data_IF_520092918235
#
_entry.id   IF_520092918235
#
_cell.length_a   1.000
_cell.length_b   1.000
_cell.length_c   1.000
_cell.angle_alpha   90.00
_cell.angle_beta   90.00
_cell.angle_gamma   90.00
#
_symmetry.space_group_name_H-M   'P 1'
#
loop_
_entity.id
_entity.type
_entity.pdbx_description
1 polymer ?
#
# COMPACT_ATOMS: atom_id res chain seq x y z
N UNK A 1 -22.80 -4.73 16.53
CA UNK A 1 -22.22 -5.35 15.21
C UNK A 1 -21.04 -4.54 15.19
N UNK A 2 -20.15 -5.44 15.06
CA UNK A 2 -18.55 -5.16 14.99
C UNK A 2 -18.43 -4.39 13.54
N UNK A 3 -17.46 -3.40 13.97
CA UNK A 3 -17.16 -2.23 12.58
C UNK A 3 -16.35 -2.40 11.60
N UNK A 4 -17.01 -2.68 10.95
CA UNK A 4 -15.99 -3.54 9.52
C UNK A 4 -14.85 -2.57 9.51
N UNK A 5 -13.69 -3.69 8.86
CA UNK A 5 -12.24 -3.22 8.58
C UNK A 5 -11.94 -3.30 7.42
N UNK A 6 -11.56 -1.91 6.73
CA UNK A 6 -11.14 -2.09 5.41
C UNK A 6 -9.53 -1.89 5.37
N UNK A 7 -9.23 -2.71 4.47
CA UNK A 7 -7.16 -2.28 3.69
C UNK A 7 -7.59 -1.70 2.63
N UNK A 8 -6.36 -0.51 3.14
CA UNK A 8 -5.71 0.06 2.32
C UNK A 8 -4.34 -0.03 1.80
N UNK A 9 -3.67 -0.10 0.34
CA UNK A 9 -2.73 -0.79 0.19
C UNK A 9 -2.28 0.24 -0.77
N UNK A 10 -0.91 0.92 -0.42
CA UNK A 10 -0.44 1.96 -0.79
C UNK A 10 1.01 2.06 -1.45
N UNK A 11 1.85 2.80 -2.47
CA UNK A 11 3.48 2.80 -2.59
C UNK A 11 3.53 4.38 -1.85
N UNK A 12 2.66 5.26 -1.72
CA UNK A 12 3.38 6.58 -1.03
C UNK A 12 2.36 7.05 -0.14
N UNK A 13 2.71 6.96 0.85
CA UNK A 13 1.84 7.72 2.46
C UNK A 13 2.82 8.65 3.17
N UNK A 14 2.26 10.03 3.86
CA UNK A 14 3.43 10.82 4.94
C UNK A 14 3.93 10.21 5.28
N UNK A 15 5.28 9.85 6.47
CA UNK A 15 5.94 9.35 7.22
C UNK A 15 6.32 10.64 8.41
N UNK A 16 5.92 11.99 7.65
CA UNK A 16 5.69 13.08 8.88
C UNK A 16 6.11 14.09 8.41
N UNK A 17 4.76 14.84 9.02
CA UNK A 17 4.59 16.39 8.28
C UNK A 17 5.73 17.15 7.21
N UNK A 18 6.46 16.43 6.42
CA UNK A 18 6.76 17.02 4.95
C UNK A 18 6.41 16.90 3.64
N UNK A 19 4.66 16.26 3.66
CA UNK A 19 3.98 16.73 3.00
C UNK A 19 4.17 16.52 1.22
N UNK A 20 5.61 16.13 1.16
CA UNK A 20 6.03 16.29 -0.39
C UNK A 20 5.63 15.07 -1.40
N UNK A 21 4.62 14.19 -1.32
CA UNK A 21 4.11 13.76 -2.65
C UNK A 21 2.53 13.73 -2.26
N UNK A 22 2.00 14.43 -3.18
CA UNK A 22 0.54 15.12 -3.48
C UNK A 22 -0.32 13.50 -3.66
N UNK A 23 0.01 12.45 -3.34
CA UNK A 23 -0.14 10.98 -3.89
C UNK A 23 -0.69 10.59 -2.78
N UNK A 24 0.21 10.48 -1.36
CA UNK A 24 0.41 10.22 -0.44
C UNK A 24 -0.61 10.95 0.92
N UNK A 25 -0.67 12.59 0.69
CA UNK A 25 -1.65 12.72 1.52
C UNK A 25 -3.20 12.80 0.83
N UNK A 26 -3.47 12.50 -0.51
CA UNK A 26 -5.10 12.10 -0.67
C UNK A 26 -4.94 10.53 0.00
N UNK A 27 -4.09 9.87 0.35
CA UNK A 27 -4.57 8.51 0.40
C UNK A 27 -4.82 8.95 2.26
N UNK A 28 -3.84 9.48 2.75
CA UNK A 28 -4.29 10.04 3.89
C UNK A 28 -5.48 10.85 4.13
N UNK A 29 -5.82 11.61 3.68
CA UNK A 29 -7.29 12.14 3.66
C UNK A 29 -8.41 11.25 3.54
N UNK A 30 -8.54 10.26 2.66
CA UNK A 30 -9.15 9.17 2.38
C UNK A 30 -8.98 8.26 3.51
N UNK A 31 -7.86 7.43 3.94
CA UNK A 31 -7.94 7.26 4.97
C UNK A 31 -9.01 7.84 6.47
N UNK A 32 -8.79 8.84 6.81
CA UNK A 32 -9.49 9.38 7.41
C UNK A 32 -11.01 9.59 7.40
N UNK A 33 -11.59 9.97 6.26
CA UNK A 33 -12.61 9.82 6.00
C UNK A 33 -13.16 8.56 6.34
N UNK A 34 -12.63 7.49 5.63
CA UNK A 34 -13.13 5.63 5.78
C UNK A 34 -13.38 5.91 6.96
N UNK A 35 -12.47 6.46 7.54
CA UNK A 35 -12.21 5.58 9.38
C UNK A 35 -13.89 6.52 9.94
N UNK A 36 -14.41 7.48 9.65
CA UNK A 36 -15.34 7.88 10.16
C UNK A 36 -16.37 7.27 10.31
N UNK A 37 -16.32 5.89 9.07
CA UNK A 37 -17.17 4.65 9.15
C UNK A 37 -16.68 3.44 9.12
N UNK A 38 -15.66 2.93 9.23
CA UNK A 38 -15.19 1.85 9.70
C UNK A 38 -13.73 1.64 10.13
N UNK A 39 -12.88 0.70 10.41
CA UNK A 39 -11.55 0.36 10.77
C UNK A 39 -10.87 0.64 9.38
N UNK A 40 -9.55 1.33 9.29
CA UNK A 40 -9.04 1.22 8.27
C UNK A 40 -7.29 0.94 8.52
N UNK A 41 -7.00 0.08 8.26
CA UNK A 41 -5.62 -0.08 7.92
C UNK A 41 -5.00 -0.41 6.55
N UNK A 42 -3.54 1.26 6.60
CA UNK A 42 -3.50 1.38 5.33
C UNK A 42 -1.61 0.37 5.73
N UNK A 43 -1.21 -0.06 4.17
CA UNK A 43 -0.27 -0.71 3.94
C UNK A 43 0.53 0.24 3.20
N UNK A 44 1.82 0.84 4.03
CA UNK A 44 2.66 2.10 2.91
C UNK A 44 3.81 2.27 3.68
N UNK A 45 4.44 2.66 2.57
CA UNK A 45 6.33 2.76 2.57
C UNK A 45 6.46 3.53 3.74
N UNK A 46 7.94 3.21 4.75
CA UNK A 46 8.29 3.60 5.55
C UNK A 46 9.85 3.03 6.03
N UNK A 47 10.82 3.44 6.49
CA UNK A 47 12.04 3.49 6.84
C UNK A 47 12.38 2.58 7.32
N UNK A 48 11.58 1.38 8.09
CA UNK A 48 11.60 -0.03 8.77
C UNK A 48 10.18 0.00 8.88
N UNK A 49 9.66 -1.33 8.82
CA UNK A 49 8.64 -2.29 8.74
C UNK A 49 8.29 -2.26 10.24
N UNK A 50 7.25 -1.73 10.54
CA UNK A 50 6.48 -1.58 11.68
C UNK A 50 5.58 -1.39 11.25
N UNK A 51 4.33 -1.18 13.07
CA UNK A 51 2.73 -0.82 12.73
C UNK A 51 2.79 0.00 13.21
N UNK A 52 2.30 1.22 13.15
CA UNK A 52 1.77 2.41 14.41
C UNK A 52 0.50 2.87 14.24
N UNK A 53 -0.05 3.42 15.29
CA UNK A 53 -1.42 4.20 15.57
C UNK A 53 -1.92 5.16 15.16
N UNK A 54 -2.22 5.58 14.10
CA UNK A 54 -2.36 7.05 13.33
C UNK A 54 -3.75 7.76 13.54
N UNK A 55 -4.79 7.12 14.25
CA UNK A 55 -5.82 7.78 14.84
C UNK A 55 -6.63 6.49 15.54
N UNK A 56 -7.97 6.93 16.38
CA UNK A 56 -8.29 5.49 16.62
C UNK A 56 -9.11 4.53 15.83
N UNK A 57 -9.17 5.06 14.93
CA UNK A 57 -9.59 4.20 13.86
C UNK A 57 -8.79 4.00 12.88
N UNK A 58 -7.24 4.24 12.57
CA UNK A 58 -6.62 4.06 11.73
C UNK A 58 -5.32 3.93 12.22
N UNK A 59 -5.14 2.46 11.21
CA UNK A 59 -3.46 1.59 11.62
C UNK A 59 -3.07 1.63 10.64
N UNK A 60 -1.55 1.55 10.50
CA UNK A 60 -0.64 2.02 9.62
C UNK A 60 0.07 0.63 9.74
N UNK A 61 0.52 -0.11 8.74
CA UNK A 61 1.45 -1.17 8.40
C UNK A 61 2.31 -0.82 7.60
N UNK A 62 3.98 -0.33 8.08
CA UNK A 62 4.75 0.14 7.06
C UNK A 62 5.24 -0.75 6.51
N UNK A 63 5.94 -1.15 5.47
CA UNK A 63 6.79 -1.87 5.05
C UNK A 63 8.60 -1.33 4.43
N UNK A 64 9.29 -1.67 5.05
CA UNK A 64 10.27 -1.04 4.67
C UNK A 64 10.43 -0.88 3.25
N UNK A 65 11.36 0.06 2.88
CA UNK A 65 11.33 0.69 1.92
C UNK A 65 12.59 2.14 1.69
N UNK A 66 13.44 1.87 0.62
CA UNK A 66 14.38 2.65 0.62
C UNK A 66 13.92 4.62 0.68
N UNK A 67 14.87 5.52 0.89
CA UNK A 67 14.42 6.58 0.99
C UNK A 67 14.64 7.36 -0.71
N UNK A 68 15.13 6.83 -1.31
CA UNK A 68 15.30 7.12 -2.75
C UNK A 68 13.67 6.23 -3.38
N UNK A 69 13.28 7.26 -4.64
CA UNK A 69 12.20 6.54 -5.25
C UNK A 69 12.77 5.55 -5.94
N UNK A 70 12.47 4.69 -5.67
CA UNK A 70 12.43 3.24 -6.66
C UNK A 70 12.78 3.24 -8.29
N UNK A 71 11.74 4.42 -8.83
CA UNK A 71 12.56 4.56 -10.16
C UNK A 71 14.05 4.75 -10.86
N UNK A 72 14.61 5.55 -9.38
CA UNK A 72 15.98 5.42 -9.70
C UNK A 72 16.78 4.29 -9.80
N UNK A 73 16.34 3.09 -9.25
CA UNK A 73 16.72 1.46 -9.41
C UNK A 73 16.76 0.85 -10.72
N UNK A 74 17.93 0.16 -10.82
CA UNK A 74 18.10 -0.14 -12.39
C UNK A 74 18.07 -1.55 -12.28
N UNK A 75 16.98 -2.14 -13.33
CA UNK A 75 16.71 -3.50 -13.32
C UNK A 75 17.91 -4.62 -13.49
N UNK A 76 19.35 -3.89 -14.11
CA UNK A 76 19.88 -4.74 -14.70
C UNK A 76 21.61 -4.60 -13.90
N UNK A 77 21.15 -3.91 -12.66
CA UNK A 77 22.15 -3.55 -11.81
C UNK A 77 21.92 -4.82 -10.32
N UNK A 78 22.69 -5.51 -9.80
CA UNK A 78 22.43 -6.81 -9.35
C UNK A 78 21.24 -6.11 -7.83
N UNK A 79 22.54 -5.26 -7.00
CA UNK A 79 21.97 -4.22 -5.95
C UNK A 79 20.80 -3.90 -5.96
N UNK A 80 20.24 -3.73 -7.01
CA UNK A 80 18.87 -2.44 -7.51
C UNK A 80 17.94 -3.97 -7.48
N UNK A 81 18.29 -4.78 -7.99
CA UNK A 81 17.57 -5.66 -8.28
C UNK A 81 17.09 -6.74 -6.41
N UNK A 82 17.94 -6.46 -5.89
CA UNK A 82 18.10 -7.24 -4.54
C UNK A 82 17.09 -6.23 -3.88
N UNK A 83 17.48 -4.69 -3.63
CA UNK A 83 16.32 -3.50 -3.32
C UNK A 83 14.76 -4.06 -3.52
N UNK A 84 14.58 -3.41 -5.04
CA UNK A 84 13.31 -3.85 -5.56
C UNK A 84 12.63 -5.50 -5.25
N UNK A 85 13.36 -6.29 -5.36
CA UNK A 85 12.79 -7.64 -4.92
C UNK A 85 12.69 -7.63 -3.23
N UNK A 86 13.50 -7.26 -1.87
CA UNK A 86 13.40 -7.15 -1.17
C UNK A 86 11.72 -5.96 -0.50
N UNK A 87 11.93 -4.91 -1.27
CA UNK A 87 10.49 -4.52 -0.83
C UNK A 87 9.14 -5.06 -1.85
N UNK A 88 9.19 -5.71 -2.41
CA UNK A 88 8.03 -6.45 -3.14
C UNK A 88 7.44 -7.24 -2.18
N UNK A 89 8.44 -8.18 -1.55
CA UNK A 89 8.63 -9.09 -0.36
C UNK A 89 7.70 -8.39 0.79
N UNK A 90 8.28 -7.21 1.31
CA UNK A 90 8.21 -6.17 2.49
C UNK A 90 6.93 -5.44 2.57
N UNK A 91 6.14 -5.52 1.09
CA UNK A 91 4.85 -5.16 1.19
C UNK A 91 4.03 -5.61 0.74
N UNK A 92 4.35 -7.39 0.31
CA UNK A 92 3.06 -8.21 0.50
C UNK A 92 3.27 -8.80 1.48
N UNK A 93 4.01 -8.87 2.48
CA UNK A 93 4.37 -9.22 3.91
C UNK A 93 3.12 -8.04 4.84
N UNK A 94 3.32 -6.74 4.57
CA UNK A 94 2.80 -6.54 5.07
C UNK A 94 1.09 -6.16 5.26
N UNK A 95 0.83 -6.61 3.82
CA UNK A 95 -0.49 -6.42 2.94
C UNK A 95 -1.12 -8.24 3.57
N UNK A 96 -0.46 -8.74 3.66
CA UNK A 96 -1.08 -10.07 4.36
C UNK A 96 -1.37 -10.57 5.77
N UNK A 97 -0.47 -9.41 6.57
CA UNK A 97 -0.65 -9.37 7.77
C UNK A 97 -1.98 -8.38 8.04
N UNK A 98 -2.05 -7.45 7.41
CA UNK A 98 -2.86 -6.10 7.49
C UNK A 98 -4.53 -7.15 7.04
N UNK A 99 -4.46 -7.38 5.91
CA UNK A 99 -5.48 -8.16 5.61
C UNK A 99 -6.75 -9.27 6.94
N UNK A 100 -5.38 -9.83 7.99
CA UNK A 100 -6.47 -10.70 8.92
C UNK A 100 -7.55 -10.24 9.43
N UNK A 101 -8.37 -10.80 9.39
CA UNK A 101 -9.97 -9.98 9.65
C UNK A 101 -10.55 -8.99 8.93
N UNK A 102 -9.95 -8.57 8.05
CA UNK A 102 -9.92 -7.69 6.91
C UNK A 102 -11.48 -8.24 5.83
N UNK A 103 -12.62 -7.38 5.80
CA UNK A 103 -13.82 -7.75 4.85
C UNK A 103 -13.17 -7.05 3.63
N UNK A 104 -13.03 -5.98 3.33
CA UNK A 104 -12.20 -6.50 1.94
C UNK A 104 -10.61 -5.44 1.91
N UNK A 105 -10.32 -5.15 0.67
CA UNK A 105 -8.70 -4.63 0.53
C UNK A 105 -9.17 -3.54 -1.04
N UNK A 106 -8.61 -2.12 -0.80
CA UNK A 106 -8.65 -1.48 -2.02
C UNK A 106 -7.27 -1.10 -2.47
N UNK A 107 -7.08 -1.17 -3.26
CA UNK A 107 -5.55 -1.18 -3.56
C UNK A 107 -5.37 0.07 -4.58
N UNK A 108 -3.98 1.19 -4.07
CA UNK A 108 -3.54 2.02 -4.61
C UNK A 108 -2.29 2.38 -5.35
N UNK A 109 -1.94 1.50 -5.93
CA UNK A 109 -2.45 2.00 -7.25
C UNK A 109 -2.12 0.77 -8.12
N UNK A 110 -1.85 0.29 -9.33
CA UNK A 110 -2.16 -0.92 -10.23
C UNK A 110 -1.46 -1.46 -10.09
N UNK A 111 0.05 -1.18 -9.90
CA UNK A 111 1.64 -2.14 -9.34
C UNK A 111 1.97 -0.79 -8.54
N UNK A 112 2.71 -1.60 -7.34
CA UNK A 112 2.77 -2.93 -7.15
C UNK A 112 1.59 -3.30 -6.26
N UNK A 113 0.31 -2.11 -5.72
CA UNK A 113 -0.32 -2.47 -4.70
C UNK A 113 -1.45 -3.49 -5.66
N UNK A 114 -1.67 -3.43 -6.52
CA UNK A 114 -3.17 -4.03 -6.87
C UNK A 114 -2.69 -5.37 -7.19
N UNK A 115 -1.41 -5.98 -7.35
CA UNK A 115 -0.63 -7.16 -7.23
C UNK A 115 -0.70 -7.65 -5.93
N UNK A 116 -0.38 -6.70 -5.22
CA UNK A 116 -0.08 -7.21 -3.65
C UNK A 116 -1.58 -7.86 -3.15
N UNK A 117 -2.62 -6.96 -3.46
CA UNK A 117 -4.19 -6.74 -2.79
C UNK A 117 -4.43 -8.37 -3.57
N UNK A 118 -4.43 -8.54 -5.04
CA UNK A 118 -4.72 -9.61 -5.92
C UNK A 118 -4.29 -11.30 -5.32
N UNK A 119 -2.69 -11.05 -4.84
CA UNK A 119 -2.33 -12.31 -3.98
C UNK A 119 -2.92 -12.17 -2.80
N UNK A 120 -3.11 -11.42 -1.44
CA UNK A 120 -3.59 -11.42 -0.43
C UNK A 120 -5.09 -11.33 -0.47
N UNK A 121 -6.02 -11.70 -1.61
CA UNK A 121 -7.39 -11.65 -1.96
C UNK A 121 -7.63 -13.08 -2.44
N UNK A 122 -6.80 -13.90 -3.09
CA UNK A 122 -6.78 -15.44 -3.11
C UNK A 122 -6.94 -16.20 -2.22
N UNK A 123 -6.94 -16.07 -0.50
CA UNK A 123 -7.50 -16.12 0.46
C UNK A 123 -8.99 -15.96 0.67
N UNK A 124 -9.49 -17.44 0.64
CA UNK A 124 -11.12 -17.02 0.85
C UNK A 124 -11.55 -16.43 1.71
N UNK A 125 -12.71 -15.56 1.50
CA UNK A 125 -13.64 -14.86 2.16
C UNK A 125 -13.15 -13.16 2.18
N UNK A 126 -11.90 -12.68 0.81
CA UNK A 126 -11.51 -11.52 1.01
C UNK A 126 -12.06 -10.54 -0.32
N UNK A 127 -12.74 -9.87 -0.46
CA UNK A 127 -12.55 -9.00 -1.73
C UNK A 127 -11.83 -7.82 -2.26
N UNK A 128 -11.51 -7.72 -3.41
CA UNK A 128 -10.38 -6.54 -3.54
C UNK A 128 -10.90 -5.79 -4.33
N UNK A 129 -10.87 -4.48 -4.59
CA UNK A 129 -10.72 -3.48 -5.79
C UNK A 129 -9.25 -2.75 -5.76
N UNK A 130 -8.98 -2.51 -7.05
CA UNK A 130 -7.89 -1.58 -7.53
C UNK A 130 -8.18 -0.31 -8.01
N UNK A 131 -8.00 0.78 -7.27
CA UNK A 131 -8.07 2.23 -8.15
C UNK A 131 -7.20 2.24 -9.20
N UNK A 132 -7.00 2.79 -10.02
CA UNK A 132 -6.24 3.20 -11.08
C UNK A 132 -5.99 4.36 -11.61
N UNK A 133 -4.98 5.37 -11.57
CA UNK A 133 -5.18 6.41 -12.10
C UNK A 133 -5.17 6.30 -13.73
N UNK A 134 -5.54 7.19 -14.48
CA UNK A 134 -4.79 7.44 -16.27
C UNK A 134 -3.57 6.85 -16.76
N UNK A 135 -2.56 7.70 -15.51
CA UNK A 135 -1.10 7.18 -15.94
C UNK A 135 -0.47 5.82 -15.54
N UNK A 136 -1.63 5.14 -14.77
CA UNK A 136 -1.04 3.90 -14.34
C UNK A 136 -1.52 2.79 -15.96
N UNK A 137 -2.36 3.51 -16.28
CA UNK A 137 -2.90 2.47 -17.64
C UNK A 137 -2.00 3.10 -18.46
N UNK A 138 -1.94 4.17 -19.17
CA UNK A 138 -1.09 4.36 -19.95
C UNK A 138 0.89 3.84 -20.00
N UNK A 139 1.43 3.65 -18.60
CA UNK A 139 2.29 3.52 -18.27
C UNK A 139 2.29 1.92 -18.30
N UNK A 140 1.74 1.46 -17.61
CA UNK A 140 1.58 -0.48 -18.16
C UNK A 140 1.48 -0.99 -19.54
N UNK A 141 0.23 -0.15 -20.39
CA UNK A 141 -0.28 -0.73 -21.56
C UNK A 141 1.00 -0.20 -22.64
N UNK A 142 1.99 -0.07 -22.22
CA UNK A 142 3.31 -0.25 -23.01
C UNK A 142 4.27 -0.85 -23.51
N UNK A 143 4.25 -2.05 -21.83
CA UNK A 143 4.92 -3.33 -21.61
C UNK A 143 4.22 -4.26 -22.37
N UNK A 144 4.70 -5.15 -23.60
CA UNK A 144 4.12 -6.08 -24.39
C UNK A 144 3.45 -7.46 -23.39
#
# INVERSE_FOLDING_TARGET
MTIPTLVLVTSSFPIAADGSEAAGSFVADLAQELAKHVHVRVVAPGPQSTREQWSERVEIYRFAAPSHPLSTLRLWHPGDLQCIAQVLRAGQQATDQAVTGAQHIVALWGLPCGEWARRAASRPGIAYSVWMLGRDVWSLGRIP
#
